data_IF_309534885084
#
_entry.id   IF_309534885084
#
_cell.length_a   1.000
_cell.length_b   1.000
_cell.length_c   1.000
_cell.angle_alpha   90.00
_cell.angle_beta   90.00
_cell.angle_gamma   90.00
#
_symmetry.space_group_name_H-M   'P 1'
#
loop_
_entity.id
_entity.type
_entity.pdbx_description
1 polymer ?
#
# COMPACT_ATOMS: atom_id res chain seq x y z
N UNK A 1 -17.61 11.03 0.20
CA UNK A 1 -15.78 10.22 -1.02
C UNK A 1 -15.32 10.89 0.30
N UNK A 2 -14.19 9.65 0.58
CA UNK A 2 -12.89 9.11 1.28
C UNK A 2 -11.58 10.33 0.53
N UNK A 3 -11.02 10.89 1.65
CA UNK A 3 -9.90 11.64 1.14
C UNK A 3 -8.73 11.21 1.43
N UNK A 4 -7.67 9.98 0.26
CA UNK A 4 -6.60 10.38 1.30
C UNK A 4 -5.59 10.74 0.84
N UNK A 5 -4.57 10.82 1.57
CA UNK A 5 -3.70 12.02 1.51
C UNK A 5 -2.33 11.67 1.10
N UNK A 6 -1.48 11.63 -0.48
CA UNK A 6 -0.22 11.21 -0.60
C UNK A 6 0.89 11.68 0.29
N UNK A 7 2.20 11.05 -0.15
CA UNK A 7 3.11 12.04 0.09
C UNK A 7 4.08 11.28 1.73
N UNK A 8 5.59 11.38 1.74
CA UNK A 8 6.05 10.67 2.82
C UNK A 8 6.58 11.67 3.22
N UNK A 9 6.94 13.51 2.97
CA UNK A 9 7.24 14.41 4.43
C UNK A 9 6.27 14.69 5.76
N UNK A 10 7.07 15.17 6.62
CA UNK A 10 6.22 15.03 7.68
C UNK A 10 5.00 16.14 7.65
N UNK A 11 5.01 16.81 7.01
CA UNK A 11 3.74 17.75 6.57
C UNK A 11 2.65 16.91 6.08
N UNK A 12 3.47 16.04 4.54
CA UNK A 12 2.43 15.34 4.19
C UNK A 12 1.50 14.32 5.44
N UNK A 13 2.13 13.61 6.09
CA UNK A 13 1.69 12.78 7.12
C UNK A 13 1.21 13.46 8.31
N UNK A 14 1.16 14.42 8.45
CA UNK A 14 0.32 15.32 9.34
C UNK A 14 -0.83 15.62 8.76
N UNK A 15 -1.10 15.64 7.69
CA UNK A 15 -2.07 15.97 6.70
C UNK A 15 -2.76 14.71 6.74
N UNK A 16 -2.36 13.69 6.40
CA UNK A 16 -3.03 12.40 5.96
C UNK A 16 -3.25 11.85 7.66
N UNK A 17 -3.27 12.16 8.61
CA UNK A 17 -3.40 11.68 10.03
C UNK A 17 -4.53 12.83 10.48
N UNK A 18 -5.18 13.55 9.98
CA UNK A 18 -6.35 14.16 9.98
C UNK A 18 -6.90 14.22 8.89
N UNK A 19 -7.20 13.28 7.68
CA UNK A 19 -8.13 12.56 7.25
C UNK A 19 -8.27 11.71 7.21
N UNK A 20 -8.89 10.89 6.13
CA UNK A 20 -9.73 9.45 6.27
C UNK A 20 -8.64 8.32 5.94
N UNK A 21 -7.27 8.71 5.33
CA UNK A 21 -6.38 7.84 5.22
C UNK A 21 -4.88 8.13 4.15
N UNK A 22 -4.13 7.14 4.14
CA UNK A 22 -2.56 7.86 3.50
C UNK A 22 -2.39 6.61 2.43
N UNK A 23 -1.96 7.28 1.19
CA UNK A 23 -1.76 6.21 0.27
C UNK A 23 -0.56 6.42 -0.09
N UNK A 24 0.76 5.59 -0.06
CA UNK A 24 1.37 5.42 0.37
C UNK A 24 2.52 4.88 -1.07
N UNK A 25 3.48 4.69 -2.13
CA UNK A 25 3.86 4.54 -3.29
C UNK A 25 5.41 4.28 -3.09
N UNK A 26 5.90 2.67 -3.44
CA UNK A 26 6.46 2.10 -3.45
C UNK A 26 8.06 2.21 -2.48
N UNK A 27 7.72 1.11 -1.27
CA UNK A 27 8.16 1.13 0.14
C UNK A 27 9.14 -0.15 0.06
N UNK A 28 9.92 -0.27 0.70
CA UNK A 28 10.13 -1.81 1.10
C UNK A 28 9.58 -1.99 2.53
N UNK A 29 9.11 -2.90 3.43
CA UNK A 29 8.28 -3.30 4.37
C UNK A 29 8.51 -2.32 5.48
N UNK A 30 10.08 -2.27 5.34
CA UNK A 30 10.63 -1.84 6.87
C UNK A 30 10.54 -0.23 6.27
N UNK A 31 10.79 0.30 5.42
CA UNK A 31 10.49 1.62 5.40
C UNK A 31 9.18 1.84 5.60
N UNK A 32 7.88 0.97 5.44
CA UNK A 32 6.62 1.20 5.26
C UNK A 32 6.09 1.41 6.93
N UNK A 33 6.80 0.28 7.28
CA UNK A 33 6.82 0.09 8.83
C UNK A 33 7.15 1.25 9.90
N UNK A 34 7.92 1.87 9.33
CA UNK A 34 7.96 3.65 9.79
C UNK A 34 7.13 4.42 9.95
N UNK A 35 7.23 4.30 8.30
CA UNK A 35 5.66 5.43 7.78
C UNK A 35 4.56 4.97 8.41
N UNK A 36 4.09 3.97 8.91
CA UNK A 36 2.72 3.26 9.79
C UNK A 36 3.00 3.71 11.01
N UNK A 37 3.89 3.57 11.82
CA UNK A 37 4.30 4.09 12.88
C UNK A 37 4.44 5.80 13.46
N UNK A 38 4.99 6.25 12.48
CA UNK A 38 4.70 7.42 12.44
C UNK A 38 3.19 8.05 12.02
N UNK A 39 2.67 7.60 11.60
CA UNK A 39 1.18 8.43 11.03
C UNK A 39 0.37 7.63 12.38
N UNK A 40 0.39 6.98 12.98
CA UNK A 40 -0.22 5.90 14.12
C UNK A 40 -0.28 6.90 15.05
N UNK A 41 1.26 7.15 15.13
CA UNK A 41 1.27 8.00 16.45
C UNK A 41 1.36 9.75 16.10
N UNK A 42 0.91 10.37 15.12
CA UNK A 42 0.49 11.64 14.32
C UNK A 42 -1.25 11.29 14.65
N UNK A 43 -1.93 10.27 14.44
CA UNK A 43 -3.50 10.01 14.71
C UNK A 43 -3.64 10.14 16.19
N UNK A 44 -2.89 9.93 16.96
CA UNK A 44 -2.58 9.54 18.59
C UNK A 44 -3.07 11.26 19.32
N UNK A 45 -1.82 11.79 19.00
CA UNK A 45 -1.43 13.61 19.04
C UNK A 45 -2.73 14.46 18.29
N UNK A 46 -3.45 13.87 17.64
CA UNK A 46 -4.70 14.49 16.69
C UNK A 46 -5.81 14.32 17.88
N UNK A 47 -5.68 13.03 18.63
CA UNK A 47 -7.16 12.09 19.23
C UNK A 47 -7.91 11.86 17.84
N UNK A 48 -7.32 11.32 16.86
CA UNK A 48 -7.69 10.64 16.03
C UNK A 48 -8.24 9.05 15.78
N UNK A 49 -7.55 8.12 16.73
CA UNK A 49 -6.95 7.21 17.25
C UNK A 49 -8.43 5.97 16.55
N UNK A 50 -9.66 6.65 16.86
CA UNK A 50 -11.02 5.80 17.17
C UNK A 50 -11.45 6.14 15.68
N UNK A 51 -10.96 7.39 15.00
CA UNK A 51 -11.44 6.90 14.17
C UNK A 51 -10.96 6.03 12.95
N UNK A 52 -12.27 5.79 11.65
CA UNK A 52 -11.22 5.15 10.49
C UNK A 52 -10.53 5.78 9.69
N UNK A 53 -9.10 5.06 9.34
CA UNK A 53 -8.24 5.41 8.75
C UNK A 53 -7.92 4.43 7.26
N UNK A 54 -7.70 4.59 6.38
CA UNK A 54 -7.56 3.50 5.13
C UNK A 54 -5.80 4.03 4.89
N UNK A 55 -5.42 2.81 5.01
CA UNK A 55 -3.73 2.88 4.51
C UNK A 55 -3.52 1.57 3.57
N UNK A 56 -3.23 2.56 2.09
CA UNK A 56 -3.27 2.27 0.83
C UNK A 56 -1.83 2.12 0.55
N UNK A 57 -1.19 0.93 0.89
CA UNK A 57 0.38 0.90 0.31
C UNK A 57 1.11 0.42 -0.82
N UNK A 58 2.21 0.43 -1.61
CA UNK A 58 2.76 -0.02 -2.88
C UNK A 58 3.72 -0.45 -2.11
N UNK A 59 4.04 -2.07 -1.66
CA UNK A 59 4.97 -2.73 -1.14
C UNK A 59 5.99 -3.26 -2.40
N UNK A 60 7.54 -2.63 -2.74
CA UNK A 60 8.25 -3.48 -3.35
C UNK A 60 8.70 -4.97 -3.14
N UNK A 61 7.91 -5.64 -3.00
CA UNK A 61 7.95 -7.03 -2.77
C UNK A 61 6.65 -8.07 -3.39
N UNK A 62 6.57 -9.33 -3.27
CA UNK A 62 5.34 -10.26 -3.54
C UNK A 62 3.97 -10.16 -3.04
N UNK A 63 3.34 -10.25 -3.53
CA UNK A 63 1.93 -10.49 -1.67
C UNK A 63 1.37 -12.16 -1.76
N UNK A 64 2.55 -12.21 -1.16
CA UNK A 64 2.44 -13.84 -0.58
C UNK A 64 2.14 -13.47 0.60
N UNK A 65 1.48 -14.92 1.47
CA UNK A 65 0.87 -15.17 2.61
C UNK A 65 1.38 -14.24 4.03
N UNK A 66 3.11 -14.49 3.84
CA UNK A 66 3.65 -13.88 4.56
C UNK A 66 3.85 -11.83 4.81
N UNK A 67 4.36 -12.01 3.18
CA UNK A 67 4.07 -10.20 2.83
C UNK A 67 2.58 -9.52 3.15
N UNK A 68 1.74 -10.15 2.84
CA UNK A 68 0.01 -9.69 3.40
C UNK A 68 0.10 -9.63 5.07
N UNK A 69 0.08 -11.28 6.10
CA UNK A 69 0.38 -10.67 7.38
C UNK A 69 1.01 -9.41 8.03
N UNK A 70 2.42 -9.57 6.86
CA UNK A 70 3.02 -8.52 7.77
C UNK A 70 2.60 -6.95 7.79
N UNK A 71 1.88 -6.29 6.65
CA UNK A 71 1.23 -5.57 6.12
C UNK A 71 -0.33 -5.45 6.83
N UNK A 72 -0.81 -6.25 7.06
CA UNK A 72 -2.70 -6.26 8.06
C UNK A 72 -1.73 -5.82 9.21
N UNK A 73 -0.31 -6.43 9.99
CA UNK A 73 0.19 -6.01 11.13
C UNK A 73 -0.06 -4.51 11.47
N UNK A 74 0.69 -3.67 10.68
CA UNK A 74 1.08 -2.38 10.29
C UNK A 74 -0.28 -1.63 9.93
N UNK A 75 -1.57 -2.27 10.27
CA UNK A 75 -2.33 -1.46 9.50
C UNK A 75 -3.02 -1.30 8.19
N UNK A 76 -2.28 -1.78 7.24
CA UNK A 76 -2.70 -1.61 6.14
C UNK A 76 -3.32 -2.33 5.22
N UNK A 77 -4.65 -1.52 5.37
CA UNK A 77 -6.07 -2.22 4.55
C UNK A 77 -6.01 -2.56 3.11
N UNK A 78 -5.06 -2.19 1.81
CA UNK A 78 -4.93 -1.90 1.06
C UNK A 78 -3.79 -1.99 0.31
N UNK A 79 -3.37 -3.15 -0.59
CA UNK A 79 -2.50 -3.56 -1.27
C UNK A 79 -2.59 -2.65 -2.74
N UNK A 80 -1.59 -1.69 -2.93
CA UNK A 80 -1.66 -0.98 -4.57
C UNK A 80 -0.54 -1.60 -4.89
N UNK A 81 0.00 -2.58 -6.19
CA UNK A 81 0.79 -3.01 -7.21
C UNK A 81 0.91 -2.59 -8.71
N UNK A 82 1.90 -2.91 -9.29
CA UNK A 82 1.52 -2.95 -10.44
C UNK A 82 2.27 -4.67 -10.88
N UNK A 83 1.42 -5.34 -11.46
CA UNK A 83 1.53 -6.51 -12.25
C UNK A 83 3.00 -7.03 -12.09
N UNK A 84 3.71 -6.60 -12.86
CA UNK A 84 5.62 -6.57 -13.04
C UNK A 84 5.65 -6.42 -11.61
N UNK A 85 5.75 -5.86 -10.72
CA UNK A 85 6.52 -5.90 -9.56
C UNK A 85 6.18 -6.87 -8.82
N UNK A 86 4.60 -7.46 -8.52
CA UNK A 86 4.66 -8.75 -8.32
C UNK A 86 5.36 -10.23 -8.85
N UNK A 87 5.38 -9.77 -10.10
CA UNK A 87 6.20 -10.90 -10.59
C UNK A 87 7.73 -10.66 -11.23
N UNK A 88 8.44 -9.69 -10.00
CA UNK A 88 9.56 -9.33 -10.10
C UNK A 88 10.22 -9.00 -11.30
N UNK A 89 9.68 -8.57 -12.06
CA UNK A 89 9.56 -8.10 -13.98
C UNK A 89 10.00 -6.22 -13.68
N UNK A 90 10.61 -6.04 -14.93
CA UNK A 90 10.91 -4.81 -15.62
C UNK A 90 9.38 -4.49 -15.55
N UNK A 91 9.09 -2.67 -15.76
CA UNK A 91 8.07 -2.28 -15.99
C UNK A 91 7.84 -2.33 -18.08
N UNK A 92 7.01 -3.26 -17.94
CA UNK A 92 7.00 -3.87 -19.74
C UNK A 92 7.13 -2.99 -20.77
N UNK A 93 7.56 -2.87 -21.51
CA UNK A 93 7.68 -1.58 -22.84
C UNK A 93 6.80 -2.12 -24.09
N UNK A 94 6.66 -3.23 -24.12
CA UNK A 94 6.03 -4.02 -25.42
C UNK A 94 4.45 -4.31 -24.44
N UNK A 95 3.37 -4.14 -25.76
CA UNK A 95 1.40 -4.14 -25.50
C UNK A 95 1.61 -5.42 -24.82
N UNK A 96 2.24 -6.55 -25.30
CA UNK A 96 1.79 -8.25 -25.65
C UNK A 96 2.30 -8.12 -24.06
N UNK A 97 3.53 -8.10 -23.89
CA UNK A 97 3.90 -8.12 -22.56
C UNK A 97 3.05 -7.07 -21.53
N UNK A 98 3.02 -6.31 -21.25
CA UNK A 98 2.25 -5.62 -20.68
C UNK A 98 0.27 -6.59 -19.79
N UNK A 99 -0.05 -6.88 -21.27
CA UNK A 99 -0.81 -7.46 -21.14
C UNK A 99 -0.85 -9.02 -20.59
N UNK A 100 -0.08 -9.64 -20.93
CA UNK A 100 0.91 -10.96 -20.19
C UNK A 100 1.03 -10.80 -18.81
N UNK A 101 1.27 -9.56 -18.58
CA UNK A 101 1.57 -9.26 -16.91
C UNK A 101 0.41 -9.19 -15.87
N UNK A 102 -0.34 -8.25 -16.74
CA UNK A 102 -1.95 -8.08 -16.19
C UNK A 102 -2.80 -9.81 -15.50
N UNK A 103 -2.87 -10.12 -16.99
CA UNK A 103 -3.26 -11.61 -16.90
C UNK A 103 -2.88 -12.38 -15.77
N UNK A 104 -1.50 -12.88 -15.99
CA UNK A 104 -1.41 -13.57 -14.74
C UNK A 104 -1.24 -13.70 -13.71
N UNK A 105 -1.04 -12.09 -13.36
CA UNK A 105 -1.19 -11.46 -11.76
C UNK A 105 -2.58 -11.66 -11.74
N UNK A 106 -3.86 -11.24 -12.53
CA UNK A 106 -4.92 -11.56 -12.47
C UNK A 106 -4.85 -12.81 -11.68
N UNK A 107 -5.06 -13.88 -12.81
CA UNK A 107 -5.00 -15.45 -12.34
C UNK A 107 -4.40 -15.76 -11.07
N UNK A 108 -3.05 -15.23 -10.78
CA UNK A 108 -2.67 -15.59 -9.89
C UNK A 108 -3.19 -15.39 -8.54
N UNK A 109 -3.25 -14.03 -8.38
CA UNK A 109 -3.65 -12.89 -7.16
C UNK A 109 -5.30 -12.68 -6.84
N UNK A 110 -5.67 -12.89 -8.08
CA UNK A 110 -7.34 -12.00 -7.93
C UNK A 110 -8.24 -13.25 -7.88
N UNK A 111 -8.36 -13.88 -9.13
CA UNK A 111 -9.23 -14.82 -9.18
C UNK A 111 -9.20 -15.85 -7.77
N UNK A 112 -8.15 -16.46 -7.28
CA UNK A 112 -8.82 -17.36 -6.34
C UNK A 112 -8.98 -16.81 -5.09
N UNK A 113 -9.38 -15.58 -4.83
CA UNK A 113 -10.75 -14.57 -3.71
C UNK A 113 -11.55 -14.76 -4.02
N UNK A 114 -12.09 -15.17 -5.02
CA UNK A 114 -13.40 -15.01 -5.38
C UNK A 114 -14.31 -16.05 -4.45
#
# INVERSE_FOLDING_TARGET
>A
MPVLVGGHSSVALRRAARNDGWIGVNYTLDQLEEYCTIIHGLRSEAGMSAAPFEIVASPLAVPDARTVERLESMGVSTIMTSAWIAQRRGVPTLLDEAIECVTSYGEQWIAPLR
#
